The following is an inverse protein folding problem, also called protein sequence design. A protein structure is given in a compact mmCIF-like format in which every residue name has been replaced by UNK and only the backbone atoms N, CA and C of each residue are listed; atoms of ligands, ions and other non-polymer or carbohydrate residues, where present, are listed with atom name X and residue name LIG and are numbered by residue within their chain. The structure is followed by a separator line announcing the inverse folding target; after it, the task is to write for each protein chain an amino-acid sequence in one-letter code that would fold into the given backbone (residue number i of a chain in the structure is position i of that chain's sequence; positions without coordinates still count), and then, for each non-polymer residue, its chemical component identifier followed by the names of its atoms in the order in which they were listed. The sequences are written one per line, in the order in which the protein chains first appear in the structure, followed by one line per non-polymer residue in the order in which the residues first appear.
data_IF_061800901122
#
_entry.id   IF_061800901122
#
_cell.length_a   1.000
_cell.length_b   1.000
_cell.length_c   1.000
_cell.angle_alpha   90.00
_cell.angle_beta   90.00
_cell.angle_gamma   90.00
#
_symmetry.space_group_name_H-M   'P 1'
#
loop_
_entity.id
_entity.type
_entity.pdbx_description
1 polymer ?
#
# COMPACT_ATOMS: atom_id res chain seq x y z
N UNK A 1 -21.29 -9.76 -11.60
CA UNK A 1 -22.02 -9.73 -10.15
C UNK A 1 -21.28 -7.77 -9.92
N UNK A 2 -22.32 -7.48 -8.80
CA UNK A 2 -22.47 -6.09 -8.43
C UNK A 2 -21.60 -5.32 -7.07
N UNK A 3 -20.33 -4.95 -7.02
CA UNK A 3 -19.47 -4.83 -6.22
C UNK A 3 -19.21 -3.10 -5.90
N UNK A 4 -19.08 -3.52 -4.36
CA UNK A 4 -18.53 -2.30 -4.24
C UNK A 4 -17.44 -1.81 -3.18
N UNK A 5 -16.90 -1.10 -3.36
CA UNK A 5 -15.38 -0.62 -2.95
C UNK A 5 -15.73 0.72 -2.04
N UNK A 6 -15.36 0.89 -0.65
CA UNK A 6 -15.72 1.75 0.31
C UNK A 6 -14.25 1.95 0.87
N UNK A 7 -13.80 3.41 1.04
CA UNK A 7 -12.54 3.74 1.35
C UNK A 7 -12.72 5.17 1.96
N UNK A 8 -11.86 5.59 2.81
CA UNK A 8 -11.89 7.11 3.23
C UNK A 8 -11.85 8.51 2.78
N UNK A 9 -11.15 8.03 1.58
CA UNK A 9 -10.77 9.31 0.54
C UNK A 9 -9.64 8.32 -0.11
N UNK A 10 -9.41 9.47 -1.44
CA UNK A 10 -8.08 9.35 -2.43
C UNK A 10 -7.42 10.36 -2.74
N UNK A 11 -6.84 10.30 -1.16
CA UNK A 11 -5.78 11.67 -0.79
C UNK A 11 -4.04 11.02 -1.75
N UNK A 12 -3.99 9.78 -2.52
CA UNK A 12 -2.28 9.68 -3.34
C UNK A 12 -1.69 8.94 -2.61
N UNK A 13 -2.08 8.12 -1.97
CA UNK A 13 -0.99 6.58 -1.37
C UNK A 13 -1.38 5.57 -1.91
N UNK A 14 -0.50 4.98 -1.93
CA UNK A 14 -0.32 3.34 -2.01
C UNK A 14 -1.33 2.32 -2.19
N UNK A 15 -2.13 2.50 -1.05
CA UNK A 15 -3.81 1.76 -1.12
C UNK A 15 -4.74 1.99 -1.71
N UNK A 16 -4.88 3.59 -1.57
CA UNK A 16 -6.14 4.47 -2.72
C UNK A 16 -5.43 3.57 -4.32
N UNK A 17 -3.99 3.32 -4.97
CA UNK A 17 -4.40 3.05 -5.93
C UNK A 17 -4.69 1.77 -6.26
N UNK A 18 -4.25 1.03 -5.34
CA UNK A 18 -4.36 -0.03 -5.14
C UNK A 18 -6.43 -0.36 -5.71
N UNK A 19 -6.67 0.24 -4.84
CA UNK A 19 -8.44 0.26 -4.69
C UNK A 19 -8.68 0.45 -5.94
N UNK A 20 -8.63 1.71 -6.65
CA UNK A 20 -8.50 1.99 -7.77
C UNK A 20 -8.44 1.48 -9.06
N UNK A 21 -7.09 0.71 -8.78
CA UNK A 21 -6.65 -0.79 -9.88
C UNK A 21 -7.34 -1.72 -9.77
N UNK A 22 -8.06 -2.52 -8.12
CA UNK A 22 -9.22 -3.48 -8.44
C UNK A 22 -10.44 -2.68 -9.28
N UNK A 23 -10.64 -1.49 -8.71
CA UNK A 23 -11.64 -1.19 -9.26
C UNK A 23 -11.88 -1.38 -11.16
N UNK A 24 -10.92 -0.83 -11.34
CA UNK A 24 -10.35 -1.10 -13.11
C UNK A 24 -10.80 -2.48 -13.64
N UNK A 25 -9.65 -3.36 -12.42
CA UNK A 25 -10.05 -4.67 -12.79
C UNK A 25 -10.85 -5.73 -13.01
N UNK A 26 -11.77 -5.50 -12.11
CA UNK A 26 -12.51 -6.21 -11.96
C UNK A 26 -13.83 -5.53 -13.03
N UNK A 27 -14.06 -4.17 -12.96
CA UNK A 27 -15.03 -3.74 -14.22
C UNK A 27 -14.17 -4.76 -15.79
N UNK A 28 -12.89 -4.41 -16.12
CA UNK A 28 -12.74 -5.02 -17.45
C UNK A 28 -13.06 -6.54 -16.99
N UNK A 29 -13.33 -6.95 -16.46
CA UNK A 29 -13.89 -8.59 -15.78
C UNK A 29 -15.39 -8.50 -16.53
N UNK A 30 -16.29 -7.58 -16.55
CA UNK A 30 -17.82 -7.54 -16.83
C UNK A 30 -18.46 -7.29 -15.32
N UNK A 31 -17.58 -7.17 -14.39
CA UNK A 31 -18.88 -6.90 -13.34
C UNK A 31 -18.76 -5.17 -13.00
N UNK A 32 -20.19 -5.26 -12.21
CA UNK A 32 -20.40 -3.84 -12.02
C UNK A 32 -19.97 -3.26 -10.75
N UNK A 33 -19.11 -1.91 -10.93
CA UNK A 33 -18.31 -1.86 -9.60
C UNK A 33 -18.70 0.20 -9.41
N UNK A 34 -19.11 -0.06 -8.23
CA UNK A 34 -19.45 1.27 -7.60
C UNK A 34 -18.61 1.89 -6.45
N UNK A 35 -17.84 2.87 -6.39
CA UNK A 35 -16.96 3.10 -5.39
C UNK A 35 -17.64 4.35 -4.40
N UNK A 36 -17.58 3.75 -3.05
CA UNK A 36 -17.97 5.29 -2.00
C UNK A 36 -16.86 5.95 -1.34
N UNK A 37 -16.64 6.80 -1.62
CA UNK A 37 -15.16 7.48 -0.64
C UNK A 37 -16.47 8.16 0.79
N UNK A 38 -15.44 8.09 1.39
CA UNK A 38 -16.25 8.48 2.65
C UNK A 38 -15.73 10.05 3.12
N UNK A 39 -15.01 10.37 2.50
CA UNK A 39 -14.49 11.92 2.31
C UNK A 39 -14.08 12.68 1.42
N UNK A 40 -14.43 14.01 0.94
CA UNK A 40 -14.27 14.74 -0.16
C UNK A 40 -12.79 14.98 -0.52
N UNK A 41 -12.33 13.86 -0.80
CA UNK A 41 -10.70 14.25 -1.26
C UNK A 41 -10.35 13.32 -2.01
N UNK A 42 -10.10 13.82 -3.81
CA UNK A 42 -9.98 12.83 -4.72
C UNK A 42 -8.64 13.61 -5.41
N UNK A 43 -7.47 12.99 -5.37
CA UNK A 43 -6.07 13.36 -6.30
C UNK A 43 -5.99 12.40 -7.30
N UNK A 44 -6.71 11.73 -7.18
CA UNK A 44 -6.76 10.29 -8.53
C UNK A 44 -7.40 10.79 -9.76
N UNK A 45 -7.20 10.37 -11.02
CA UNK A 45 -8.27 9.90 -11.79
C UNK A 45 -8.96 8.74 -11.19
N UNK A 46 -10.43 9.11 -11.31
CA UNK A 46 -11.50 7.65 -11.38
C UNK A 46 -11.64 7.08 -12.49
N UNK A 47 -11.56 5.49 -12.76
CA UNK A 47 -11.19 4.99 -14.31
C UNK A 47 -12.73 5.08 -14.58
N UNK A 48 -13.13 5.15 -15.57
CA UNK A 48 -14.07 5.40 -16.48
C UNK A 48 -14.83 3.94 -16.54
N UNK A 49 -16.22 4.53 -16.53
CA UNK A 49 -17.50 3.45 -15.87
C UNK A 49 -17.56 3.22 -14.40
N UNK A 50 -16.97 3.69 -13.70
CA UNK A 50 -16.73 3.04 -12.58
C UNK A 50 -18.01 4.57 -11.39
N UNK A 51 -19.24 3.79 -11.09
CA UNK A 51 -19.86 4.77 -10.13
C UNK A 51 -19.60 4.85 -9.03
N UNK A 52 -19.54 6.26 -9.02
CA UNK A 52 -18.20 7.10 -8.22
C UNK A 52 -19.04 7.79 -7.16
N UNK A 53 -19.33 8.00 -5.79
CA UNK A 53 -20.09 8.69 -5.28
C UNK A 53 -19.37 8.77 -4.05
N UNK A 54 -19.30 10.38 -3.62
CA UNK A 54 -18.94 10.59 -2.63
C UNK A 54 -20.02 11.17 -1.00
N UNK A 55 -19.48 9.92 0.11
CA UNK A 55 -20.02 10.11 1.60
C UNK A 55 -19.57 10.80 2.71
N UNK A 56 -19.30 11.91 2.35
CA UNK A 56 -18.95 13.16 3.24
C UNK A 56 -20.08 13.41 4.45
N UNK A 57 -19.22 13.71 5.71
CA UNK A 57 -19.52 14.16 6.98
C UNK A 57 -19.98 15.39 7.08
N UNK A 58 -20.67 16.23 6.53
CA UNK A 58 -21.10 17.62 6.84
C UNK A 58 -21.44 18.27 8.31
N UNK A 59 -21.65 17.47 9.59
CA UNK A 59 -21.94 17.84 10.66
C UNK A 59 -20.71 19.18 11.26
N UNK A 60 -21.68 20.20 11.80
CA UNK A 60 -21.36 20.51 12.66
C UNK A 60 -21.73 20.91 13.76
N UNK A 61 -22.32 19.95 14.69
CA UNK A 61 -22.33 20.05 15.98
C UNK A 61 -21.46 20.06 16.83
N UNK A 62 -21.60 20.94 18.02
CA UNK A 62 -20.87 20.49 18.88
C UNK A 62 -19.77 19.17 19.40
N UNK A 63 -20.95 18.34 19.70
CA UNK A 63 -20.63 17.06 20.10
C UNK A 63 -20.28 16.39 18.58
N UNK A 64 -20.16 16.39 17.58
CA UNK A 64 -19.81 15.70 16.26
C UNK A 64 -18.89 14.28 16.48
N UNK A 65 -17.53 14.77 17.51
CA UNK A 65 -16.59 13.88 17.56
C UNK A 65 -17.13 12.50 18.15
N UNK A 66 -17.92 12.55 19.22
CA UNK A 66 -18.65 11.65 19.69
C UNK A 66 -19.86 10.43 19.15
N UNK A 67 -20.58 11.16 18.07
CA UNK A 67 -21.39 10.89 17.52
C UNK A 67 -20.76 10.45 16.05
N UNK A 68 -19.38 10.68 15.68
CA UNK A 68 -19.02 10.87 14.11
C UNK A 68 -19.04 9.37 13.51
N UNK A 69 -18.62 8.10 14.44
CA UNK A 69 -18.66 7.10 13.58
C UNK A 69 -20.37 6.57 13.36
N UNK A 70 -21.08 6.95 14.16
CA UNK A 70 -22.39 5.88 14.08
C UNK A 70 -23.05 7.17 13.16
N UNK A 71 -22.65 8.08 12.82
CA UNK A 71 -23.44 9.32 12.08
C UNK A 71 -23.07 9.04 10.31
N UNK A 72 -21.87 8.84 10.51
CA UNK A 72 -21.06 8.30 8.98
C UNK A 72 -21.52 7.02 8.61
N UNK A 73 -21.59 5.83 9.14
CA UNK A 73 -22.28 4.94 9.12
C UNK A 73 -23.67 4.86 8.98
N UNK A 74 -24.51 5.47 9.32
CA UNK A 74 -26.12 6.05 9.16
C UNK A 74 -26.06 6.62 7.80
N UNK A 75 -25.61 7.51 7.28
CA UNK A 75 -25.25 8.60 6.01
C UNK A 75 -24.83 7.29 5.06
N UNK A 76 -23.69 6.73 5.13
CA UNK A 76 -23.56 5.54 4.36
C UNK A 76 -24.78 4.46 3.99
N UNK A 77 -25.32 3.84 5.30
CA UNK A 77 -26.29 2.86 5.34
C UNK A 77 -27.23 3.44 3.99
N UNK A 78 -27.44 4.91 4.49
CA UNK A 78 -28.52 5.69 3.52
C UNK A 78 -28.26 6.01 1.80
N UNK A 79 -26.75 5.88 1.71
CA UNK A 79 -26.35 5.64 0.37
C UNK A 79 -26.56 4.75 -0.55
N UNK A 80 -26.14 3.75 0.74
CA UNK A 80 -26.14 2.05 0.06
C UNK A 80 -27.46 2.05 -0.79
N UNK A 81 -28.58 2.26 0.49
CA UNK A 81 -30.33 1.72 0.52
C UNK A 81 -30.62 2.75 -0.72
N UNK A 82 -30.25 3.89 -1.18
CA UNK A 82 -30.82 4.28 -2.12
C UNK A 82 -30.08 3.90 -3.73
N UNK A 83 -28.81 3.34 -3.68
CA UNK A 83 -28.47 2.74 -4.49
C UNK A 83 -28.72 1.28 -5.10
N UNK A 84 -29.17 0.53 -4.21
CA UNK A 84 -29.68 -0.60 -4.20
C UNK A 84 -31.19 -0.53 -4.35
N UNK A 85 -31.60 0.71 -4.24
CA UNK A 85 -33.01 0.39 -4.38
C UNK A 85 -32.64 0.62 -6.49
N UNK A 86 -32.07 1.42 -6.81
CA UNK A 86 -32.36 1.62 -8.14
C UNK A 86 -31.60 0.12 -9.01
N UNK A 87 -30.81 -0.04 -8.37
CA UNK A 87 -29.68 -1.40 -9.39
C UNK A 87 -29.64 -2.68 -8.69
N UNK A 88 -30.27 -2.77 -7.46
CA UNK A 88 -30.24 -3.92 -7.09
C UNK A 88 -29.08 -4.74 -5.48
N UNK A 89 -29.27 -5.22 -5.09
CA UNK A 89 -28.45 -5.46 -4.02
C UNK A 89 -26.74 -5.67 -4.55
N UNK A 90 -25.87 -5.32 -3.75
CA UNK A 90 -24.39 -5.82 -3.84
C UNK A 90 -24.14 -7.41 -3.40
N UNK A 91 -22.97 -7.93 -4.47
CA UNK A 91 -23.04 -9.45 -4.16
C UNK A 91 -21.34 -9.32 -3.18
N UNK A 92 -20.56 -8.34 -3.13
CA UNK A 92 -19.57 -8.34 -2.55
C UNK A 92 -19.01 -7.37 -2.12
N UNK A 93 -18.76 -6.76 -1.01
CA UNK A 93 -18.20 -5.30 -0.66
C UNK A 93 -16.98 -5.13 0.02
N UNK A 94 -16.43 -4.34 -0.36
CA UNK A 94 -14.65 -4.54 0.24
C UNK A 94 -14.71 -2.86 1.05
N UNK A 95 -14.20 -3.16 2.07
CA UNK A 95 -14.11 -2.05 3.15
C UNK A 95 -12.55 -1.68 3.14
N UNK A 96 -11.87 -0.77 2.98
CA UNK A 96 -10.23 -0.34 2.73
C UNK A 96 -9.95 0.54 3.50
N UNK A 97 -9.16 0.50 4.24
CA UNK A 97 -7.97 1.09 5.24
C UNK A 97 -9.12 1.25 6.71
N UNK A 98 -8.50 1.47 8.02
CA UNK A 98 -8.86 0.89 9.17
C UNK A 98 -9.83 2.29 9.62
N UNK A 99 -9.30 3.42 9.13
CA UNK A 99 -10.20 4.57 9.44
C UNK A 99 -12.00 4.06 8.53
N UNK A 100 -11.99 3.96 7.02
CA UNK A 100 -12.81 3.32 7.00
C UNK A 100 -13.38 2.18 7.48
N UNK A 101 -13.09 0.99 7.77
CA UNK A 101 -13.47 -0.28 8.66
C UNK A 101 -13.95 0.32 10.28
N UNK A 102 -13.73 1.17 10.63
CA UNK A 102 -14.13 1.95 11.99
C UNK A 102 -15.58 2.06 11.84
N UNK A 103 -15.52 2.68 10.57
CA UNK A 103 -17.39 3.49 10.21
C UNK A 103 -18.21 2.01 9.83
N UNK A 104 -17.91 1.28 8.97
CA UNK A 104 -18.03 0.25 7.99
C UNK A 104 -18.59 -0.80 9.25
N UNK A 105 -17.97 -1.01 10.10
CA UNK A 105 -18.30 -2.39 11.41
C UNK A 105 -19.21 -1.43 11.85
N UNK A 106 -20.15 -0.48 11.75
CA UNK A 106 -21.56 0.14 12.27
C UNK A 106 -22.53 -0.22 11.58
N UNK A 107 -21.95 -0.65 10.72
CA UNK A 107 -23.17 -0.26 9.39
C UNK A 107 -24.02 -1.20 9.36
N UNK A 108 -25.41 -1.07 10.09
CA UNK A 108 -26.36 -2.34 10.38
C UNK A 108 -27.01 -2.92 8.82
N UNK A 109 -27.03 -2.21 7.68
CA UNK A 109 -27.14 -2.76 6.35
C UNK A 109 -26.17 -3.75 5.91
N UNK A 110 -24.89 -3.51 5.89
CA UNK A 110 -23.83 -4.27 5.10
C UNK A 110 -24.16 -5.88 5.61
N UNK A 111 -24.77 -6.71 4.85
CA UNK A 111 -24.35 -8.18 5.73
C UNK A 111 -23.11 -8.98 5.88
N UNK A 112 -22.97 -9.58 6.66
CA UNK A 112 -21.54 -10.11 7.10
C UNK A 112 -20.80 -11.28 6.32
N UNK A 113 -22.05 -11.67 5.82
CA UNK A 113 -21.49 -12.90 4.63
C UNK A 113 -20.53 -11.97 3.37
N UNK A 114 -21.16 -11.18 3.26
CA UNK A 114 -20.85 -10.45 1.37
C UNK A 114 -19.54 -8.97 2.23
N UNK A 115 -19.51 -9.10 3.22
CA UNK A 115 -18.47 -7.74 3.72
C UNK A 115 -17.50 -8.27 4.06
N UNK A 116 -16.15 -7.81 3.07
CA UNK A 116 -14.91 -8.45 3.69
C UNK A 116 -13.88 -7.07 3.85
N UNK A 117 -13.15 -6.93 5.01
CA UNK A 117 -12.21 -5.66 5.93
C UNK A 117 -11.34 -6.18 4.49
N UNK A 118 -10.54 -5.41 3.84
CA UNK A 118 -8.80 -5.05 3.08
C UNK A 118 -8.07 -4.97 4.12
N UNK A 119 -7.14 -5.27 4.85
CA UNK A 119 -6.02 -4.51 5.45
C UNK A 119 -5.11 -4.65 4.03
N UNK A 120 -4.41 -3.37 4.77
CA UNK A 120 -2.67 -2.98 3.50
C UNK A 120 -2.29 -2.59 4.49
N UNK A 121 -2.15 -3.14 5.45
CA UNK A 121 -0.48 -3.05 6.33
C UNK A 121 -0.26 -3.88 7.71
N UNK A 122 0.32 -3.22 8.47
CA UNK A 122 0.93 -3.72 9.47
C UNK A 122 0.37 -3.42 10.54
N UNK A 123 -1.09 -3.76 11.24
CA UNK A 123 -1.69 -2.73 12.23
C UNK A 123 -1.32 -2.61 14.08
N UNK A 124 -0.36 -3.84 14.14
CA UNK A 124 -0.07 -3.75 15.19
C UNK A 124 1.53 -2.87 15.41
N UNK A 125 2.10 -2.41 14.15
CA UNK A 125 2.97 -1.60 14.07
C UNK A 125 2.55 -0.68 13.85
N UNK A 126 1.61 -0.14 13.01
CA UNK A 126 0.85 1.43 12.53
C UNK A 126 0.27 1.88 13.60
N UNK A 127 -0.92 0.94 14.43
CA UNK A 127 -1.93 1.69 15.20
C UNK A 127 -1.14 1.36 16.80
N UNK A 128 -0.52 0.46 16.90
CA UNK A 128 -0.07 0.39 18.72
C UNK A 128 1.34 1.20 18.99
N UNK A 129 2.02 1.35 17.74
CA UNK A 129 3.44 1.65 18.14
C UNK A 129 4.16 1.33 19.77
N UNK A 130 4.69 2.14 20.01
CA UNK A 130 5.69 2.17 21.02
C UNK A 130 4.46 2.04 22.06
N UNK A 131 3.18 2.01 22.48
CA UNK A 131 2.57 2.25 23.50
C UNK A 131 2.70 0.48 24.09
N UNK A 132 2.60 0.93 25.48
CA UNK A 132 2.84 -0.33 26.57
C UNK A 132 1.80 -0.36 27.25
N UNK A 133 1.60 -1.34 28.36
CA UNK A 133 0.52 -1.74 29.30
C UNK A 133 -0.51 -1.64 29.06
N UNK A 134 -1.65 -0.70 29.88
CA UNK A 134 -3.07 -0.45 29.37
C UNK A 134 -3.56 0.18 28.89
N UNK A 135 -2.75 1.38 28.03
CA UNK A 135 -3.05 1.88 26.36
C UNK A 135 -2.76 1.28 25.52
N UNK A 136 -1.87 0.14 25.83
CA UNK A 136 -1.61 -0.62 24.25
C UNK A 136 -2.88 -1.62 24.42
N UNK A 137 -3.10 -2.24 25.41
CA UNK A 137 -4.65 -3.09 25.73
C UNK A 137 -5.49 -2.50 25.14
N UNK A 138 -6.10 -1.49 25.60
CA UNK A 138 -7.24 -0.52 25.12
C UNK A 138 -7.42 -0.34 23.79
N UNK A 139 -5.83 0.23 23.51
CA UNK A 139 -6.12 0.59 21.73
C UNK A 139 -6.45 -1.06 21.00
N UNK A 140 -5.50 -2.25 21.17
CA UNK A 140 -6.02 -3.34 20.87
C UNK A 140 -6.92 -4.30 20.83
N UNK A 141 -7.68 -3.73 22.12
CA UNK A 141 -9.42 -3.96 22.43
C UNK A 141 -10.22 -3.07 20.92
N UNK A 142 -10.29 -1.85 20.89
CA UNK A 142 -10.36 -1.13 19.92
C UNK A 142 -10.27 -1.21 18.59
N UNK A 143 -9.10 -2.27 17.94
CA UNK A 143 -8.97 -2.65 17.30
C UNK A 143 -9.42 -3.92 16.58
N UNK A 144 -9.13 -4.92 17.58
CA UNK A 144 -10.34 -5.91 17.69
C UNK A 144 -11.89 -6.68 17.59
N UNK A 145 -12.11 -5.05 18.18
CA UNK A 145 -13.89 -4.49 17.88
C UNK A 145 -14.24 -4.39 16.17
N UNK A 146 -13.32 -3.88 15.78
CA UNK A 146 -13.76 -3.60 14.37
C UNK A 146 -13.62 -4.90 13.02
N UNK A 147 -12.71 -6.01 13.81
CA UNK A 147 -12.67 -6.98 12.51
C UNK A 147 -12.56 -8.35 13.16
N UNK A 148 -12.92 -8.51 14.84
CA UNK A 148 -12.99 -9.33 15.38
C UNK A 148 -14.64 -10.66 14.30
N UNK A 149 -14.46 -11.86 14.22
CA UNK A 149 -15.26 -12.04 13.50
C UNK A 149 -15.87 -12.06 12.55
N UNK A 150 -14.74 -11.17 11.55
CA UNK A 150 -15.05 -10.47 10.24
C UNK A 150 -14.74 -11.28 8.87
N UNK A 151 -14.91 -11.49 7.90
CA UNK A 151 -14.47 -12.01 6.61
C UNK A 151 -13.24 -10.56 6.59
N UNK A 152 -11.61 -11.23 6.15
CA UNK A 152 -10.71 -10.23 6.22
C UNK A 152 -9.99 -10.56 4.87
N UNK A 153 -9.29 -9.51 4.18
CA UNK A 153 -8.34 -9.74 3.35
C UNK A 153 -7.03 -9.20 3.78
N UNK A 154 -5.94 -9.89 3.91
CA UNK A 154 -4.93 -9.24 3.76
C UNK A 154 -4.06 -9.41 2.66
N UNK A 155 -3.39 -8.06 2.69
CA UNK A 155 -2.56 -8.04 1.42
C UNK A 155 -1.07 -8.88 1.57
N UNK A 156 -0.77 -9.43 2.29
CA UNK A 156 0.40 -10.61 2.11
C UNK A 156 0.27 -11.39 3.52
N UNK A 157 1.22 -12.25 3.40
CA UNK A 157 1.17 -13.29 4.31
C UNK A 157 1.48 -12.86 6.01
N UNK A 158 2.31 -12.38 6.32
CA UNK A 158 2.75 -11.36 7.04
C UNK A 158 1.37 -10.08 8.09
N UNK A 159 0.91 -9.73 7.07
CA UNK A 159 -0.25 -8.99 7.64
C UNK A 159 -1.78 -9.75 8.09
N UNK A 160 -1.76 -10.87 7.49
CA UNK A 160 -2.63 -11.98 8.14
C UNK A 160 -2.23 -12.61 9.55
N UNK A 161 -0.69 -12.58 9.22
CA UNK A 161 -0.24 -13.34 11.00
C UNK A 161 -0.28 -12.02 11.51
N UNK A 162 0.04 -10.87 11.55
CA UNK A 162 0.16 -9.60 12.38
C UNK A 162 -1.43 -9.69 13.36
N UNK A 163 -2.46 -9.85 12.49
CA UNK A 163 -3.58 -10.14 13.11
C UNK A 163 -3.80 -11.14 14.00
N UNK A 164 -3.29 -12.07 14.18
CA UNK A 164 -3.53 -13.33 14.70
C UNK A 164 -2.36 -13.30 15.60
N UNK A 165 -1.52 -13.11 15.72
CA UNK A 165 -0.16 -13.08 16.84
C UNK A 165 -0.43 -11.64 17.25
N UNK A 166 0.02 -10.59 16.46
CA UNK A 166 0.04 -9.68 17.18
C UNK A 166 -0.95 -8.07 17.99
N UNK A 167 -1.84 -9.27 17.10
CA UNK A 167 -3.53 -8.34 17.66
C UNK A 167 -4.71 -9.39 17.42
N UNK A 168 -4.72 -10.42 18.97
CA UNK A 168 -5.51 -11.37 19.05
C UNK A 168 -6.95 -11.40 18.53
N UNK A 169 -6.87 -11.24 17.12
CA UNK A 169 -8.11 -10.84 16.61
C UNK A 169 -8.50 -12.58 15.08
N UNK A 170 -9.65 -13.18 15.54
CA UNK A 170 -9.92 -14.38 15.21
C UNK A 170 -10.93 -14.08 14.18
N UNK A 171 -10.59 -13.68 12.84
CA UNK A 171 -11.65 -13.84 11.78
C UNK A 171 -12.40 -14.64 11.25
N UNK A 172 -13.60 -14.30 10.91
CA UNK A 172 -14.44 -15.77 10.66
C UNK A 172 -13.90 -16.06 9.15
N UNK A 173 -13.36 -15.58 8.63
CA UNK A 173 -12.95 -15.98 6.84
C UNK A 173 -11.96 -15.12 6.69
N UNK A 174 -10.06 -15.69 6.59
CA UNK A 174 -9.08 -15.11 6.35
C UNK A 174 -8.58 -15.38 4.87
N UNK A 175 -8.84 -14.56 3.74
CA UNK A 175 -7.85 -14.45 2.53
C UNK A 175 -6.80 -14.09 2.74
N UNK A 176 -5.46 -14.12 2.12
CA UNK A 176 -4.37 -13.47 1.65
C UNK A 176 -4.69 -13.38 0.31
N UNK A 177 -4.91 -12.81 0.07
CA UNK A 177 -4.69 -11.81 -1.46
C UNK A 177 -4.00 -10.43 -2.10
N UNK A 178 -2.69 -10.63 -2.61
CA UNK A 178 -1.52 -9.83 -3.01
C UNK A 178 -2.22 -8.10 -3.77
N UNK A 179 -1.60 -7.40 -3.63
CA UNK A 179 -1.92 -5.87 -4.49
C UNK A 179 -2.07 -6.56 -5.99
N UNK A 180 -2.62 -6.39 -6.54
CA UNK A 180 -2.81 -5.93 -8.27
C UNK A 180 -2.36 -4.77 -8.98
N UNK A 181 -1.25 -5.20 -9.97
CA UNK A 181 -0.75 -4.24 -11.13
C UNK A 181 -1.54 -4.62 -12.37
N UNK A 182 -1.36 -3.44 -12.88
CA UNK A 182 -1.70 -3.37 -14.38
C UNK A 182 -0.56 -3.31 -15.05
N UNK A 183 0.42 -4.69 -15.21
CA UNK A 183 1.09 -4.68 -16.30
C UNK A 183 1.55 -4.06 -17.31
N UNK A 184 0.94 -4.34 -17.94
CA UNK A 184 0.67 -3.79 -19.59
C UNK A 184 1.06 -1.95 -19.15
N UNK A 185 -0.22 -1.38 -18.67
CA UNK A 185 -0.12 0.17 -18.23
C UNK A 185 1.93 0.78 -17.04
N UNK A 186 2.25 -0.41 -16.65
CA UNK A 186 3.54 -0.15 -15.68
C UNK A 186 4.73 -0.08 -17.35
N UNK A 187 4.64 -1.46 -17.87
CA UNK A 187 5.07 -1.14 -18.87
C UNK A 187 5.43 0.20 -19.64
N UNK A 188 4.22 0.49 -20.44
CA UNK A 188 3.77 1.34 -21.38
C UNK A 188 4.00 2.73 -20.56
N UNK A 189 4.11 2.74 -18.98
CA UNK A 189 4.04 4.36 -18.62
C UNK A 189 5.79 4.58 -18.30
N UNK A 190 7.06 3.24 -18.28
CA UNK A 190 8.21 3.11 -18.08
C UNK A 190 8.85 3.33 -19.07
N UNK A 191 8.15 3.24 -20.46
CA UNK A 191 8.92 4.16 -21.56
C UNK A 191 9.06 5.48 -22.07
N UNK A 192 8.08 6.21 -21.28
CA UNK A 192 8.02 7.38 -21.06
C UNK A 192 9.72 7.91 -20.91
N UNK A 193 9.56 9.79 -21.86
CA UNK A 193 10.87 10.17 -21.62
C UNK A 193 11.56 9.70 -20.03
N UNK A 194 12.76 9.76 -19.69
CA UNK A 194 13.79 10.14 -18.26
C UNK A 194 14.25 11.12 -18.41
N UNK A 195 14.73 11.89 -17.49
CA UNK A 195 15.99 12.85 -17.63
C UNK A 195 16.91 12.22 -16.97
N UNK A 196 17.28 10.94 -16.35
CA UNK A 196 18.56 10.62 -16.44
C UNK A 196 18.71 9.31 -17.09
N UNK A 197 17.87 9.15 -18.12
CA UNK A 197 18.42 7.87 -18.67
C UNK A 197 19.38 7.98 -19.75
N UNK A 198 20.37 6.93 -19.59
CA UNK A 198 21.96 6.32 -19.39
C UNK A 198 22.40 6.69 -18.68
N UNK A 199 22.28 6.94 -17.40
CA UNK A 199 22.58 7.50 -16.28
C UNK A 199 22.98 6.24 -15.63
N UNK A 200 23.91 6.05 -14.67
CA UNK A 200 23.98 4.60 -13.77
C UNK A 200 23.40 5.96 -12.10
N UNK A 201 22.85 5.14 -11.67
CA UNK A 201 21.97 5.62 -10.71
C UNK A 201 21.20 4.64 -9.56
N UNK A 202 21.13 4.66 -8.82
CA UNK A 202 20.16 4.18 -7.74
C UNK A 202 19.11 5.07 -7.55
N UNK A 203 17.84 4.01 -7.00
CA UNK A 203 16.64 4.90 -6.48
C UNK A 203 15.76 4.73 -5.40
N UNK A 204 14.65 5.62 -4.56
CA UNK A 204 13.74 4.94 -3.75
C UNK A 204 12.95 6.11 -3.96
N UNK A 205 11.69 5.10 -4.01
CA UNK A 205 10.35 5.66 -3.96
C UNK A 205 9.63 5.26 -2.98
N UNK A 206 9.03 6.44 -2.39
CA UNK A 206 8.19 6.77 -1.08
C UNK A 206 8.02 7.64 -0.71
N UNK A 207 7.09 7.73 0.16
CA UNK A 207 6.94 9.17 1.15
C UNK A 207 8.08 9.58 1.99
N UNK A 208 8.16 10.76 2.22
CA UNK A 208 9.23 11.12 3.32
C UNK A 208 8.65 10.84 4.73
N UNK A 209 8.82 9.91 5.07
CA UNK A 209 7.39 9.41 6.46
C UNK A 209 8.78 8.10 7.43
N UNK A 210 8.12 8.07 8.99
CA UNK A 210 9.54 7.78 9.62
C UNK A 210 10.09 6.35 9.11
N UNK A 211 8.33 5.87 8.89
CA UNK A 211 8.08 4.30 8.85
C UNK A 211 9.12 3.95 6.85
N UNK A 212 9.15 4.97 6.50
CA UNK A 212 10.52 4.33 5.11
C UNK A 212 12.13 4.99 5.39
N UNK A 213 12.45 5.21 6.98
CA UNK A 213 13.71 5.41 7.19
C UNK A 213 14.97 5.72 6.45
N UNK A 214 14.28 6.77 5.79
CA UNK A 214 15.22 7.71 4.89
C UNK A 214 16.76 7.84 5.44
N UNK A 215 16.54 7.85 6.96
CA UNK A 215 17.90 7.84 7.86
C UNK A 215 18.96 6.30 7.36
N UNK A 216 18.27 4.89 7.44
CA UNK A 216 18.57 4.06 7.20
C UNK A 216 19.79 4.06 5.91
N UNK A 217 18.50 4.08 5.00
CA UNK A 217 18.94 4.36 3.49
C UNK A 217 19.96 5.01 3.09
N UNK A 218 20.01 6.36 3.77
CA UNK A 218 21.57 7.36 3.79
C UNK A 218 22.81 6.44 4.15
N UNK A 219 22.74 6.42 5.46
CA UNK A 219 23.65 5.77 5.81
C UNK A 219 24.22 4.50 5.28
N UNK A 220 23.28 3.70 4.69
CA UNK A 220 24.01 2.63 4.21
C UNK A 220 24.39 2.74 2.90
N UNK A 221 23.75 3.46 2.08
CA UNK A 221 24.40 4.27 0.63
C UNK A 221 26.14 4.85 1.05
N UNK A 222 26.19 5.57 2.16
CA UNK A 222 27.45 6.10 2.94
C UNK A 222 28.55 5.20 2.77
N UNK A 223 27.54 3.66 3.61
CA UNK A 223 28.62 2.76 3.75
C UNK A 223 29.16 1.70 2.70
N UNK A 224 27.88 1.83 1.45
CA UNK A 224 28.39 0.74 0.36
C UNK A 224 29.29 0.72 -0.07
N UNK A 225 29.98 2.02 -0.19
CA UNK A 225 30.99 2.20 -1.56
C UNK A 225 30.79 2.57 -2.61
N UNK A 226 29.22 2.47 -2.96
CA UNK A 226 28.66 2.75 -4.46
C UNK A 226 28.83 3.97 -4.63
N UNK A 227 29.37 4.65 -5.84
CA UNK A 227 29.25 6.13 -6.39
C UNK A 227 28.57 6.53 -7.40
N UNK A 228 27.34 6.23 -7.41
CA UNK A 228 26.86 6.10 -8.34
C UNK A 228 25.46 7.11 -8.10
N UNK A 229 25.19 8.15 -7.93
CA UNK A 229 23.73 9.06 -7.42
C UNK A 229 22.76 8.21 -6.76
N UNK A 230 22.25 8.37 -5.67
CA UNK A 230 21.29 8.10 -5.67
C UNK A 230 19.85 9.02 -5.42
N UNK A 231 19.00 8.08 -6.14
CA UNK A 231 17.54 9.62 -6.76
C UNK A 231 16.72 9.41 -5.48
N UNK A 232 16.01 10.18 -4.94
CA UNK A 232 14.63 9.92 -4.05
C UNK A 232 13.67 10.89 -4.60
N UNK A 233 12.38 10.31 -4.83
CA UNK A 233 11.71 9.85 -5.53
C UNK A 233 10.08 9.97 -4.26
N UNK A 234 9.16 11.51 -4.38
CA UNK A 234 8.42 11.21 -2.95
C UNK A 234 8.28 12.35 -2.48
N UNK A 235 7.25 12.44 -1.38
CA UNK A 235 6.50 13.89 -1.00
C UNK A 235 6.58 13.61 0.71
N UNK A 236 7.23 14.64 1.36
CA UNK A 236 6.82 14.95 2.86
C UNK A 236 6.47 16.29 3.44
N UNK A 237 6.61 16.09 4.60
CA UNK A 237 6.35 17.61 5.10
C UNK A 237 7.82 18.66 5.46
N UNK A 238 7.95 19.34 4.81
CA UNK A 238 8.93 19.93 4.51
C UNK A 238 10.17 19.86 5.96
N UNK A 239 9.54 19.59 7.34
CA UNK A 239 10.58 19.59 8.09
C UNK A 239 11.30 17.84 8.02
N UNK A 240 10.24 16.83 7.48
CA UNK A 240 11.01 15.83 7.51
C UNK A 240 11.65 15.53 6.13
N UNK A 241 11.48 16.34 4.78
CA UNK A 241 12.82 16.63 4.12
C UNK A 241 13.82 17.59 4.35
N UNK A 242 14.09 18.45 5.02
CA UNK A 242 14.88 18.77 5.67
C UNK A 242 15.77 18.00 6.63
N UNK A 243 14.93 17.42 7.46
CA UNK A 243 15.74 16.29 8.05
C UNK A 243 16.81 15.73 7.25
N UNK A 244 16.24 15.29 6.36
CA UNK A 244 16.87 13.94 5.56
C UNK A 244 18.33 14.94 5.22
N UNK A 245 17.65 15.88 4.43
CA UNK A 245 19.01 16.75 3.68
C UNK A 245 19.90 16.97 4.89
N UNK A 246 20.03 17.53 5.63
CA UNK A 246 20.51 17.68 7.09
C UNK A 246 21.45 16.30 6.72
N UNK A 247 21.08 15.20 6.93
CA UNK A 247 21.76 13.88 7.33
C UNK A 247 22.45 13.46 6.05
N UNK A 248 22.26 14.04 4.96
CA UNK A 248 22.98 13.74 3.70
C UNK A 248 24.22 15.05 3.65
N UNK A 249 24.32 15.74 4.49
CA UNK A 249 25.31 16.80 4.30
C UNK A 249 26.09 15.85 5.36
N UNK A 250 25.73 15.86 6.70
CA UNK A 250 26.05 15.31 7.91
C UNK A 250 27.20 13.99 7.25
N UNK A 251 26.86 13.33 6.66
CA UNK A 251 27.29 11.86 5.89
C UNK A 251 28.27 12.38 4.91
N UNK A 252 28.26 13.55 4.68
CA UNK A 252 29.37 14.21 3.11
C UNK A 252 28.71 13.46 2.14
N UNK A 253 27.56 13.02 1.67
CA UNK A 253 26.84 12.55 0.34
C UNK A 253 25.87 13.49 -0.45
N UNK A 254 25.93 14.40 0.33
CA UNK A 254 24.43 15.87 -0.52
C UNK A 254 24.81 15.90 -1.93
N UNK A 255 26.00 15.70 -2.36
CA UNK A 255 26.00 16.25 -3.68
C UNK A 255 25.96 14.59 -4.82
N UNK A 256 25.76 13.39 -3.81
CA UNK A 256 25.30 12.49 -4.70
C UNK A 256 23.97 11.94 -4.51
N UNK A 257 23.23 12.66 -3.89
CA UNK A 257 21.88 12.49 -3.11
C UNK A 257 21.17 13.70 -4.25
N UNK A 258 20.22 13.12 -5.15
CA UNK A 258 18.89 13.85 -6.07
C UNK A 258 17.82 13.63 -5.67
N UNK A 259 17.32 14.85 -5.11
CA UNK A 259 15.70 15.01 -4.40
C UNK A 259 14.53 15.90 -5.57
N UNK A 260 13.97 14.94 -6.39
CA UNK A 260 12.95 14.69 -7.62
C UNK A 260 11.70 14.95 -6.98
N UNK A 261 11.64 15.19 -5.93
CA UNK A 261 9.67 15.56 -5.40
C UNK A 261 9.02 14.34 -5.54
N UNK A 262 7.94 14.89 -5.95
CA UNK A 262 7.25 13.91 -6.56
C UNK A 262 6.97 13.73 -7.67
N UNK A 263 6.77 12.08 -8.62
CA UNK A 263 6.44 12.19 -9.73
C UNK A 263 5.45 11.60 -10.02
N UNK A 264 4.41 12.20 -11.09
CA UNK A 264 3.44 11.66 -11.23
C UNK A 264 3.32 9.96 -11.94
N UNK A 265 4.67 9.82 -12.53
CA UNK A 265 4.98 9.10 -12.99
C UNK A 265 6.48 8.39 -12.28
N UNK A 266 6.40 8.06 -11.89
CA UNK A 266 7.91 7.23 -11.33
C UNK A 266 8.77 6.10 -12.25
N UNK A 267 7.47 5.60 -12.97
CA UNK A 267 8.35 4.15 -13.64
C UNK A 267 9.24 4.45 -14.76
N UNK A 268 9.28 5.44 -15.31
CA UNK A 268 11.11 5.63 -16.30
C UNK A 268 12.00 5.96 -15.19
N UNK A 269 11.94 6.56 -14.63
CA UNK A 269 13.14 6.68 -13.36
C UNK A 269 12.99 5.19 -12.39
N UNK A 270 12.31 4.49 -12.38
CA UNK A 270 12.74 3.39 -11.72
C UNK A 270 13.41 2.05 -12.95
N UNK A 271 12.79 2.13 -14.33
CA UNK A 271 13.29 1.32 -15.52
C UNK A 271 14.56 1.73 -16.01
N UNK A 272 15.08 3.20 -15.86
CA UNK A 272 16.63 3.16 -16.11
C UNK A 272 17.22 3.48 -14.48
N UNK A 273 17.14 3.30 -13.91
CA UNK A 273 17.84 3.03 -12.45
C UNK A 273 18.74 1.54 -12.53
N UNK A 274 19.74 1.81 -12.00
CA UNK A 274 20.30 0.24 -11.63
C UNK A 274 19.66 -0.57 -10.55
N UNK A 275 19.18 0.07 -9.64
CA UNK A 275 18.91 -0.59 -8.20
C UNK A 275 17.71 0.50 -7.14
N UNK A 276 16.92 -0.49 -7.56
CA UNK A 276 15.83 0.26 -6.61
C UNK A 276 15.97 -0.23 -4.96
N UNK A 277 15.62 0.63 -4.19
CA UNK A 277 16.29 0.48 -2.39
C UNK A 277 14.74 1.24 -2.21
N UNK A 278 14.70 -0.46 -1.03
CA UNK A 278 13.68 0.27 0.48
C UNK A 278 13.71 -0.81 1.26
N UNK A 279 13.76 0.58 2.38
CA UNK A 279 14.62 0.75 3.67
C UNK A 279 13.60 0.63 5.03
N UNK A 280 12.50 0.33 4.82
CA UNK A 280 11.43 0.37 5.47
C UNK A 280 11.30 -0.35 6.97
N UNK A 281 11.01 0.29 7.82
CA UNK A 281 10.59 -0.53 9.03
C UNK A 281 9.54 -1.86 9.01
N UNK A 282 8.65 -0.97 8.02
CA UNK A 282 6.94 -2.23 7.95
C UNK A 282 6.54 -1.72 6.53
N UNK A 283 6.15 -2.45 5.67
CA UNK A 283 5.63 -2.59 4.88
C UNK A 283 3.87 -3.38 4.39
N UNK A 284 2.62 -3.09 4.03
CA UNK A 284 1.73 -3.54 3.89
C UNK A 284 1.97 -5.06 3.09
N UNK A 285 2.36 -4.18 2.00
CA UNK A 285 3.00 -5.24 0.56
C UNK A 285 4.46 -4.95 0.28
N UNK A 286 4.01 -4.12 -0.29
CA UNK A 286 5.67 -3.11 -0.76
C UNK A 286 5.36 -3.01 -2.56
N UNK A 287 4.20 -2.18 -2.79
CA UNK A 287 4.12 -2.36 -4.58
C UNK A 287 5.21 -1.90 -4.89
N UNK A 288 6.01 -0.89 -4.02
CA UNK A 288 7.34 -0.62 -5.57
C UNK A 288 8.40 -1.04 -5.69
N UNK A 289 8.06 -2.35 -4.81
CA UNK A 289 9.43 -3.80 -5.38
C UNK A 289 8.74 -4.26 -6.34
N UNK A 290 7.47 -4.70 -6.81
CA UNK A 290 6.96 -6.11 -7.66
C UNK A 290 6.90 -4.45 -8.81
N UNK A 291 6.53 -2.79 -8.89
CA UNK A 291 6.54 -2.27 -9.68
C UNK A 291 7.64 -1.88 -10.40
N UNK A 292 9.16 -2.05 -9.41
CA UNK A 292 10.26 -1.89 -10.07
C UNK A 292 11.08 -2.98 -10.64
N UNK A 293 10.62 -4.32 -10.27
CA UNK A 293 10.70 -6.09 -10.72
C UNK A 293 10.06 -5.78 -12.17
N UNK A 294 8.55 -5.62 -12.08
CA UNK A 294 8.23 -5.45 -13.93
C UNK A 294 8.53 -4.14 -14.57
N UNK A 295 9.23 -3.54 -14.38
CA UNK A 295 10.28 -2.38 -14.79
C UNK A 295 11.57 -2.91 -15.36
N UNK A 296 12.07 -4.33 -15.37
CA UNK A 296 13.12 -4.56 -15.46
C UNK A 296 14.40 -4.47 -14.37
N UNK A 297 14.25 -3.92 -12.80
CA UNK A 297 14.95 -3.08 -12.39
C UNK A 297 15.38 -4.07 -10.97
N UNK A 298 16.79 -4.42 -10.60
CA UNK A 298 16.62 -5.32 -9.52
C UNK A 298 16.34 -4.27 -8.46
N UNK A 299 15.97 -4.94 -6.99
CA UNK A 299 15.98 -4.29 -6.02
C UNK A 299 16.67 -4.96 -4.53
N UNK A 300 16.75 -3.99 -3.82
CA UNK A 300 16.90 -4.44 -1.95
C UNK A 300 16.45 -3.95 -1.26
N UNK A 301 16.05 -4.69 -0.50
CA UNK A 301 14.57 -4.31 0.44
C UNK A 301 15.17 -4.68 2.14
N UNK A 302 14.93 -3.74 2.85
CA UNK A 302 15.10 -4.91 4.13
C UNK A 302 13.94 -5.93 4.40
N UNK A 303 14.23 -6.80 5.50
CA UNK A 303 13.57 -8.19 5.72
C UNK A 303 12.34 -7.30 6.68
N UNK A 304 11.62 -6.45 6.60
CA UNK A 304 10.88 -5.48 7.25
C UNK A 304 9.35 -6.55 7.50
N UNK A 305 8.81 -6.62 8.51
CA UNK A 305 6.68 -6.88 8.24
C UNK A 305 6.52 -6.74 7.34
N UNK A 306 5.49 -7.75 6.73
CA UNK A 306 4.92 -7.13 5.26
C UNK A 306 5.13 -8.35 4.21
N UNK A 307 5.27 -7.75 3.16
CA UNK A 307 5.04 -8.16 1.75
C UNK A 307 6.48 -8.44 1.43
N UNK A 308 7.54 -7.76 1.44
CA UNK A 308 8.90 -7.52 1.00
C UNK A 308 9.80 -9.14 0.77
N UNK A 309 9.88 -9.77 1.86
CA UNK A 309 10.04 -10.62 1.73
C UNK A 309 9.72 -11.95 0.85
N UNK A 310 7.90 -11.88 1.33
CA UNK A 310 7.09 -12.85 0.01
C UNK A 310 7.33 -12.01 -1.55
N UNK A 311 7.90 -11.17 -1.71
CA UNK A 311 8.03 -10.89 -3.21
C UNK A 311 9.14 -10.89 -3.89
N UNK A 312 10.53 -10.44 -3.24
CA UNK A 312 11.80 -11.41 -2.99
C UNK A 312 12.13 -12.14 -3.31
N UNK A 313 11.40 -13.34 -2.47
CA UNK A 313 11.30 -14.87 -2.59
C UNK A 313 10.57 -15.44 -3.55
N UNK A 314 9.66 -14.65 -4.05
CA UNK A 314 8.82 -14.86 -5.40
C UNK A 314 9.46 -14.44 -6.63
N UNK A 315 10.30 -13.82 -7.02
CA UNK A 315 10.76 -13.26 -7.30
C UNK A 315 12.11 -13.83 -8.14
N UNK A 316 12.69 -14.88 -7.14
CA UNK A 316 14.18 -15.80 -7.12
C UNK A 316 15.16 -14.47 -6.60
N UNK A 317 14.61 -13.39 -5.89
CA UNK A 317 15.79 -12.59 -5.49
C UNK A 317 16.01 -12.45 -4.06
N UNK A 318 15.62 -13.82 -3.13
CA UNK A 318 15.86 -13.75 -1.30
C UNK A 318 17.25 -13.39 -0.99
N UNK A 319 17.85 -12.98 -2.04
CA UNK A 319 19.49 -12.97 -1.76
C UNK A 319 19.41 -11.41 -1.42
N UNK A 320 18.60 -10.25 -1.97
CA UNK A 320 18.33 -9.18 -1.84
C UNK A 320 17.53 -8.71 -0.29
N UNK A 321 17.31 -9.60 0.36
CA UNK A 321 17.01 -9.22 1.74
C UNK A 321 17.49 -8.83 2.85
N UNK A 322 18.09 -7.54 2.98
CA UNK A 322 19.08 -6.84 4.04
C UNK A 322 18.22 -7.27 5.24
N UNK A 323 19.07 -7.57 6.93
CA UNK A 323 18.45 -7.39 8.31
C UNK A 323 17.59 -5.67 8.24
N UNK A 324 17.21 -5.55 9.55
CA UNK A 324 16.36 -4.17 9.58
C UNK A 324 18.04 -3.22 10.40
N UNK A 325 18.64 -3.17 9.92
CA UNK A 325 20.44 -2.62 9.86
C UNK A 325 20.75 -1.72 8.78
N UNK A 326 21.84 -0.74 8.79
CA UNK A 326 22.30 0.08 7.88
C UNK A 326 23.42 -0.92 7.51
N UNK A 327 24.21 -1.40 8.24
CA UNK A 327 25.19 -2.59 7.70
C UNK A 327 24.64 -3.48 6.95
N UNK A 328 23.87 -4.55 7.00
CA UNK A 328 23.64 -5.50 6.27
C UNK A 328 23.07 -4.72 4.91
N UNK A 329 22.24 -3.26 5.25
CA UNK A 329 21.74 -2.80 4.03
C UNK A 329 22.27 -2.26 2.93
N UNK A 330 23.63 -2.13 2.97
CA UNK A 330 24.66 -1.47 2.54
C UNK A 330 25.28 -2.84 1.82
N UNK A 331 25.80 -3.49 2.68
CA UNK A 331 26.20 -5.08 2.46
C UNK A 331 25.18 -5.25 1.05
N UNK A 332 24.26 -5.71 1.24
CA UNK A 332 23.26 -6.20 -0.02
C UNK A 332 23.45 -4.81 -1.22
N UNK A 333 23.35 -3.85 -0.70
CA UNK A 333 23.36 -2.76 -2.09
C UNK A 333 24.68 -2.99 -2.90
N UNK A 334 25.81 -3.10 -2.17
CA UNK A 334 27.20 -3.28 -2.70
C UNK A 334 26.87 -4.57 -3.73
N UNK A 335 26.24 -5.83 -2.93
CA UNK A 335 26.67 -7.26 -3.30
C UNK A 335 25.23 -7.24 -4.89
N UNK A 336 24.32 -6.97 -5.36
CA UNK A 336 23.21 -6.51 -5.83
C UNK A 336 23.29 -5.36 -6.83
N UNK A 337 24.51 -4.67 -6.18
CA UNK A 337 24.30 -3.58 -7.18
C UNK A 337 25.54 -4.14 -8.56
N UNK A 338 26.39 -4.41 -7.83
CA UNK A 338 27.55 -5.81 -8.66
C UNK A 338 27.46 -6.41 -9.30
N UNK A 339 26.59 -7.20 -8.80
CA UNK A 339 25.97 -8.30 -9.27
C UNK A 339 24.48 -8.50 -9.62
N UNK A 340 23.79 -7.94 -10.06
CA UNK A 340 22.13 -7.79 -10.71
C UNK A 340 21.53 -9.40 -10.72
N UNK A 341 20.85 -9.93 -9.99
CA UNK A 341 20.31 -11.08 -10.14
C UNK A 341 19.36 -11.05 -11.62
N UNK A 342 19.02 -12.37 -12.09
CA UNK A 342 18.43 -12.70 -13.08
C UNK A 342 16.96 -12.13 -12.57
N UNK A 343 16.01 -11.52 -12.75
CA UNK A 343 14.60 -11.35 -12.35
C UNK A 343 13.41 -12.33 -12.95
N UNK A 344 13.19 -12.85 -12.36
CA UNK A 344 12.12 -14.14 -12.86
C UNK A 344 10.63 -13.45 -12.99
N UNK A 345 10.42 -12.77 -14.16
CA UNK A 345 9.63 -11.90 -15.02
C UNK A 345 8.05 -12.54 -14.58
N UNK A 346 8.09 -14.03 -15.06
CA UNK A 346 6.98 -14.53 -15.04
C UNK A 346 6.11 -15.25 -13.70
N UNK A 347 7.18 -15.61 -13.02
CA UNK A 347 6.56 -15.12 -11.14
C UNK A 347 5.23 -13.93 -11.14
N UNK A 348 6.06 -12.46 -11.37
CA UNK A 348 5.31 -11.80 -11.60
C UNK A 348 3.81 -11.91 -12.13
N UNK A 349 3.87 -12.14 -12.97
CA UNK A 349 2.87 -12.08 -13.87
C UNK A 349 1.21 -12.90 -12.90
N UNK A 350 1.40 -13.50 -12.11
CA UNK A 350 0.84 -13.58 -10.83
C UNK A 350 0.13 -12.45 -10.13
N UNK A 351 0.61 -11.32 -9.87
CA UNK A 351 0.26 -10.23 -9.33
C UNK A 351 -0.23 -9.25 -10.97
N UNK A 352 -0.78 -9.79 -11.18
CA UNK A 352 -1.24 -9.21 -12.83
C UNK A 352 -2.82 -8.96 -12.36
N UNK A 353 -4.03 -7.91 -13.03
CA UNK A 353 -5.07 -7.03 -12.91
C UNK A 353 -6.12 -8.94 -12.55
N UNK A 354 -6.30 -9.30 -13.47
CA UNK A 354 -7.04 -10.92 -13.89
C UNK A 354 -6.67 -11.93 -12.83
N UNK A 355 -5.62 -12.50 -12.46
CA UNK A 355 -5.71 -13.48 -11.47
C UNK A 355 -6.23 -12.67 -9.63
N UNK A 356 -5.90 -11.21 -9.91
CA UNK A 356 -5.86 -11.17 -8.41
C UNK A 356 -7.44 -10.49 -8.31
N UNK A 357 -8.14 -10.07 -9.34
CA UNK A 357 -9.38 -9.89 -9.29
C UNK A 357 -9.93 -10.93 -8.94
N UNK A 358 -9.80 -12.28 -9.83
CA UNK A 358 -10.56 -13.28 -9.79
C UNK A 358 -10.68 -13.89 -8.75
N UNK A 359 -9.07 -13.87 -7.45
CA UNK A 359 -8.80 -14.09 -6.25
C UNK A 359 -10.70 -13.60 -5.34
N UNK A 360 -10.49 -12.45 -5.78
CA UNK A 360 -11.63 -10.97 -5.10
C UNK A 360 -12.71 -11.62 -5.25
N UNK A 361 -13.09 -12.15 -6.37
CA UNK A 361 -14.24 -12.66 -6.82
C UNK A 361 -15.11 -13.96 -6.08
N UNK A 362 -13.96 -14.68 -6.67
CA UNK A 362 -14.40 -16.00 -5.64
C UNK A 362 -14.39 -15.99 -4.84
N UNK A 363 -14.15 -14.83 -3.66
CA UNK A 363 -14.79 -14.79 -2.53
C UNK A 363 -16.35 -14.66 -2.15
N UNK A 364 -16.99 -14.48 -3.12
CA UNK A 364 -18.78 -14.89 -2.95
C UNK A 364 -18.91 -16.00 -2.78
N UNK A 365 -18.19 -17.27 -3.29
CA UNK A 365 -18.44 -18.85 -2.78
C UNK A 365 -17.41 -18.87 -2.01
N UNK A 366 -16.67 -18.69 -1.12
CA UNK A 366 -16.59 -18.97 -0.16
C UNK A 366 -16.94 -18.38 1.34
#
# INVERSE_FOLDING_TARGET
MRILMIIDGLPGGGAEKVVLTLCQGMQQQGHDVSLISLRDVCNYPIPSGIDYQVVADRSRAPWRKLTELSRRAAALDRAIAEHERQHGAFDLVFSNLHKTDRIVSRSKRLAADRLWFCIHGILSTSYLGHRKGLDRWLKQRKIANVYQGRNIVAVSRAVGDDLQQNLPIRPRRLAVINNPFDIDAIQQQAAAPCELAGQDYLVHVGRFHTAKRHDRLLKAYAHSGIQAPLALIGTGDDARVAEVKRLATELGIAERVLFLGFQANPYPFIRHASLLLLSSDSEGFGNVLVESLLCGTPVVSTRCPGGPAEILEKAGMANALAELNEASLAEKMAEIYANPPQINQQQLLSYGLEPICRQYIELKEK
#
